data_IF_506956573593
#
_entry.id   IF_506956573593
#
_cell.length_a   1.000
_cell.length_b   1.000
_cell.length_c   1.000
_cell.angle_alpha   90.00
_cell.angle_beta   90.00
_cell.angle_gamma   90.00
#
_symmetry.space_group_name_H-M   'P 1'
#
loop_
_entity.id
_entity.type
_entity.pdbx_description
1 polymer ?
#
# COMPACT_ATOMS: atom_id res chain seq x y z
N UNK A 1 -24.41 -10.21 -2.67
CA UNK A 1 -23.37 -10.19 -3.70
C UNK A 1 -22.33 -9.32 -3.48
N UNK A 2 -21.29 -9.18 -2.84
CA UNK A 2 -20.07 -8.56 -2.96
C UNK A 2 -19.64 -8.27 -3.52
N UNK A 3 -19.72 -7.24 -5.08
CA UNK A 3 -18.67 -7.15 -5.91
C UNK A 3 -16.90 -6.71 -5.51
N UNK A 4 -16.53 -8.13 -5.54
CA UNK A 4 -14.87 -7.99 -6.09
C UNK A 4 -14.66 -7.36 -6.77
N UNK A 5 -14.17 -6.14 -6.84
CA UNK A 5 -13.49 -5.48 -7.72
C UNK A 5 -11.94 -5.17 -7.69
N UNK A 6 -11.49 -4.92 -7.00
CA UNK A 6 -9.88 -4.32 -6.76
C UNK A 6 -8.87 -5.38 -7.77
N UNK A 7 -8.61 -4.53 -9.22
CA UNK A 7 -7.43 -4.31 -10.04
C UNK A 7 -5.96 -4.54 -9.19
N UNK A 8 -5.47 -6.01 -9.27
CA UNK A 8 -3.87 -5.20 -8.51
C UNK A 8 -2.73 -5.84 -9.38
N UNK A 9 -2.21 -4.58 -9.78
CA UNK A 9 -1.01 -4.18 -10.43
C UNK A 9 0.30 -5.06 -9.97
N UNK A 10 0.03 -6.39 -10.39
CA UNK A 10 1.54 -7.22 -10.23
C UNK A 10 2.75 -6.98 -10.24
N UNK A 11 2.74 -5.68 -11.12
CA UNK A 11 4.10 -5.05 -11.59
C UNK A 11 4.67 -4.94 -10.05
N UNK A 12 5.93 -4.48 -10.30
CA UNK A 12 6.85 -4.58 -8.82
C UNK A 12 7.63 -3.22 -8.74
N UNK A 13 6.83 -2.04 -8.71
CA UNK A 13 7.76 -0.60 -8.73
C UNK A 13 8.90 -0.36 -7.43
N UNK A 14 10.09 -0.35 -8.18
CA UNK A 14 11.05 -0.36 -7.27
C UNK A 14 11.72 1.03 -6.96
N UNK A 15 11.26 1.45 -5.59
CA UNK A 15 12.06 2.57 -5.23
C UNK A 15 13.54 2.39 -4.80
N UNK A 16 14.28 3.08 -5.62
CA UNK A 16 15.81 2.47 -5.08
C UNK A 16 16.22 3.55 -4.38
N UNK A 17 15.69 4.58 -4.35
CA UNK A 17 16.41 6.20 -3.18
C UNK A 17 15.46 5.72 -1.78
N UNK A 18 14.06 5.68 -1.98
CA UNK A 18 13.34 5.86 -0.58
C UNK A 18 13.97 5.10 0.59
N UNK A 19 14.19 6.44 1.19
CA UNK A 19 14.36 5.92 2.71
C UNK A 19 13.78 6.10 4.03
N UNK A 20 13.00 6.59 3.87
CA UNK A 20 11.64 6.44 4.90
C UNK A 20 10.01 6.17 4.28
N UNK A 21 9.08 6.07 5.32
CA UNK A 21 8.01 6.02 4.89
C UNK A 21 7.13 7.08 4.27
N UNK A 22 7.83 8.44 4.46
CA UNK A 22 7.21 9.70 4.13
C UNK A 22 8.01 9.67 2.35
N UNK A 23 9.03 9.38 2.29
CA UNK A 23 9.32 9.62 0.64
C UNK A 23 8.47 8.45 -0.24
N UNK A 24 7.93 7.61 0.31
CA UNK A 24 7.53 5.94 -0.11
C UNK A 24 6.09 6.47 -0.27
N UNK A 25 5.55 7.59 0.40
CA UNK A 25 4.04 8.28 0.65
C UNK A 25 4.17 9.36 -0.62
N UNK A 26 5.17 9.89 -0.62
CA UNK A 26 5.07 10.68 -1.61
C UNK A 26 5.33 10.06 -3.26
N UNK A 27 5.85 9.16 -3.13
CA UNK A 27 6.01 8.39 -4.58
C UNK A 27 4.74 7.32 -4.93
N UNK A 28 4.00 6.98 -3.80
CA UNK A 28 2.85 6.32 -4.10
C UNK A 28 1.94 7.46 -5.08
N UNK A 29 1.54 8.64 -3.86
CA UNK A 29 0.70 9.68 -4.41
C UNK A 29 1.49 9.65 -5.78
N UNK A 30 2.94 9.81 -6.58
CA UNK A 30 3.19 10.62 -7.87
C UNK A 30 2.89 9.27 -8.94
N UNK A 31 2.63 8.04 -8.09
CA UNK A 31 1.76 7.23 -9.07
C UNK A 31 0.58 6.99 -9.38
N UNK A 32 -0.31 7.64 -8.79
CA UNK A 32 -1.33 7.98 -9.37
C UNK A 32 -1.12 8.46 -10.71
N UNK A 33 -0.04 9.20 -10.92
CA UNK A 33 -0.42 10.22 -12.11
C UNK A 33 0.52 10.11 -12.92
N UNK A 34 1.37 8.98 -13.32
CA UNK A 34 1.86 8.57 -14.12
C UNK A 34 0.88 7.97 -15.50
N UNK A 35 0.49 8.86 -16.71
CA UNK A 35 0.26 8.91 -17.18
C UNK A 35 -0.96 10.57 -17.65
N UNK A 36 -0.93 11.36 -16.56
CA UNK A 36 -1.20 12.48 -16.77
C UNK A 36 -0.48 13.86 -16.33
N UNK A 37 -0.28 14.78 -17.19
CA UNK A 37 1.01 15.65 -16.88
C UNK A 37 0.15 17.17 -16.00
N UNK A 38 -0.87 16.96 -15.67
CA UNK A 38 -1.90 18.26 -15.24
C UNK A 38 -1.66 17.97 -13.35
N UNK A 39 -1.07 19.00 -13.04
CA UNK A 39 -0.79 19.40 -11.65
C UNK A 39 -2.41 19.80 -10.85
N UNK A 40 -2.95 19.98 -11.31
CA UNK A 40 -4.13 20.00 -11.41
C UNK A 40 -5.28 18.68 -10.43
N UNK A 41 -4.89 17.63 -11.01
CA UNK A 41 -4.94 16.10 -10.11
C UNK A 41 -4.25 15.95 -9.06
N UNK A 42 -3.61 16.09 -8.36
CA UNK A 42 -2.64 16.46 -7.49
C UNK A 42 -3.86 17.06 -6.37
N UNK A 43 -4.42 18.25 -6.79
CA UNK A 43 -5.45 18.70 -5.60
C UNK A 43 -6.89 18.05 -5.18
N UNK A 44 -6.88 16.87 -5.99
CA UNK A 44 -8.30 16.39 -5.74
C UNK A 44 -8.26 14.99 -4.75
N UNK A 45 -6.83 14.75 -4.60
CA UNK A 45 -6.73 13.59 -3.56
C UNK A 45 -7.05 13.97 -2.06
N UNK A 46 -8.15 13.54 -1.55
CA UNK A 46 -8.41 13.63 0.02
C UNK A 46 -7.35 12.63 0.93
N UNK A 47 -6.37 13.36 1.41
CA UNK A 47 -5.20 12.87 2.06
C UNK A 47 -6.33 12.19 3.02
N UNK A 48 -6.50 10.35 3.13
CA UNK A 48 -7.23 9.81 4.47
C UNK A 48 -6.01 9.45 5.50
N UNK A 49 -6.20 9.96 6.50
CA UNK A 49 -5.45 9.65 7.79
C UNK A 49 -3.84 9.37 7.41
N UNK A 50 -3.30 9.91 8.03
CA UNK A 50 -1.34 9.02 8.70
C UNK A 50 -1.64 7.62 8.99
N UNK A 51 -2.38 7.24 7.95
CA UNK A 51 -2.39 5.71 8.85
C UNK A 51 -1.62 4.98 7.92
N UNK A 52 -1.11 4.90 7.86
CA UNK A 52 0.12 3.53 6.71
C UNK A 52 -0.36 2.21 7.91
N UNK A 53 -0.99 0.92 7.12
CA UNK A 53 -1.55 0.18 8.04
C UNK A 53 0.16 -0.78 8.15
N UNK A 54 0.65 -1.72 9.36
CA UNK A 54 1.57 -2.40 9.25
C UNK A 54 0.88 -3.83 8.98
N UNK A 55 1.08 -4.59 8.64
CA UNK A 55 0.61 -6.08 8.52
C UNK A 55 1.69 -7.14 8.38
N UNK A 56 1.61 -7.77 9.87
CA UNK A 56 2.87 -9.05 9.95
C UNK A 56 1.86 -10.24 9.65
N UNK A 57 2.32 -10.86 9.27
CA UNK A 57 1.56 -12.38 8.69
C UNK A 57 2.51 -13.78 9.72
N UNK A 58 3.97 -13.05 10.59
CA UNK A 58 4.48 -14.22 10.67
C UNK A 58 5.65 -14.77 9.13
N UNK A 59 5.26 -14.80 8.11
CA UNK A 59 6.03 -15.34 7.49
C UNK A 59 6.49 -13.88 6.03
N UNK A 60 5.30 -12.76 6.28
CA UNK A 60 5.12 -11.75 5.49
C UNK A 60 5.02 -10.51 6.63
N UNK A 61 6.05 -9.50 6.23
CA UNK A 61 5.51 -8.07 6.83
C UNK A 61 5.55 -7.70 5.33
N UNK A 62 4.60 -5.97 5.85
CA UNK A 62 4.20 -5.31 4.43
C UNK A 62 3.34 -4.52 4.94
N UNK A 63 3.60 -2.89 4.25
CA UNK A 63 3.17 -1.88 4.97
C UNK A 63 1.73 -1.62 3.61
N UNK A 64 0.77 -1.01 3.88
CA UNK A 64 -0.50 -0.69 2.96
C UNK A 64 -0.47 0.68 3.38
N UNK A 65 -0.52 1.34 2.01
CA UNK A 65 -0.70 2.87 1.73
C UNK A 65 -2.21 3.16 1.45
N UNK A 66 -3.27 3.65 2.22
CA UNK A 66 -4.53 4.01 1.71
C UNK A 66 -4.39 5.24 0.48
N UNK A 67 -4.53 5.24 -0.79
CA UNK A 67 -5.06 6.53 -0.92
C UNK A 67 -6.66 6.65 -1.43
N UNK A 68 -7.49 7.62 -1.03
CA UNK A 68 -8.66 8.22 -1.77
C UNK A 68 -8.24 9.23 -2.66
N UNK A 69 -8.84 8.54 -4.02
CA UNK A 69 -9.51 8.88 -5.34
C UNK A 69 -10.36 8.97 -5.38
N UNK A 70 -11.33 10.06 -5.55
CA UNK A 70 -12.96 9.94 -6.21
C UNK A 70 -13.13 9.56 -7.68
N UNK A 71 -11.97 9.83 -8.52
CA UNK A 71 -12.35 9.65 -9.82
C UNK A 71 -11.31 8.04 -10.44
N UNK A 72 -10.81 7.16 -9.62
CA UNK A 72 -10.06 6.12 -9.85
C UNK A 72 -10.94 5.08 -9.38
N UNK A 73 -10.74 3.86 -10.26
CA UNK A 73 -11.50 2.53 -9.68
C UNK A 73 -10.05 2.03 -8.55
N UNK A 74 -10.96 1.08 -7.27
CA UNK A 74 -10.33 0.06 -6.45
C UNK A 74 -9.09 -0.83 -7.65
N UNK A 75 -8.10 0.01 -6.85
CA UNK A 75 -6.82 -0.40 -7.57
C UNK A 75 -6.02 -0.77 -6.49
N UNK A 76 -4.96 -1.84 -6.77
CA UNK A 76 -3.80 -1.94 -5.72
C UNK A 76 -2.62 -1.88 -6.46
N UNK A 77 -1.30 -1.22 -5.67
CA UNK A 77 0.03 -1.79 -6.81
C UNK A 77 0.83 -1.72 -5.90
N UNK A 78 2.13 -2.83 -6.07
CA UNK A 78 3.10 -2.91 -5.38
C UNK A 78 4.44 -2.23 -5.52
N UNK A 79 4.72 -1.80 -4.22
CA UNK A 79 5.92 -0.71 -4.09
C UNK A 79 7.05 -1.56 -3.49
N UNK A 80 8.57 -1.68 -4.08
CA UNK A 80 9.36 -1.99 -3.26
C UNK A 80 10.52 -1.41 -3.30
N UNK A 81 11.14 -1.28 -1.50
CA UNK A 81 12.48 -0.44 -1.64
C UNK A 81 13.34 -1.40 -1.37
N UNK A 82 15.01 -0.89 -1.57
CA UNK A 82 16.07 -1.57 -1.49
C UNK A 82 16.12 -1.52 -0.26
N UNK A 83 16.18 -1.07 0.48
CA UNK A 83 16.19 -0.94 1.71
C UNK A 83 15.04 -1.36 3.33
N UNK A 84 14.93 -2.11 3.97
CA UNK A 84 13.66 -2.10 4.62
C UNK A 84 13.46 -1.01 5.87
N UNK A 85 12.51 -0.22 5.30
CA UNK A 85 12.09 0.70 5.97
C UNK A 85 11.42 0.68 7.26
N UNK A 86 11.53 1.59 8.52
CA UNK A 86 11.03 1.58 9.59
C UNK A 86 9.96 2.08 9.59
N UNK A 87 8.53 1.37 10.06
CA UNK A 87 7.13 2.12 10.38
C UNK A 87 6.61 2.01 11.27
N UNK A 88 7.52 2.36 12.28
CA UNK A 88 7.35 2.86 14.11
C UNK A 88 7.60 1.18 14.79
N UNK A 89 6.75 1.33 15.84
CA UNK A 89 6.95 0.17 16.73
C UNK A 89 5.48 -0.64 16.53
N UNK A 90 5.39 -1.64 16.90
CA UNK A 90 4.48 -3.02 17.20
C UNK A 90 4.63 -3.79 18.25
N UNK A 91 3.45 -4.39 18.85
CA UNK A 91 2.96 -4.85 20.03
C UNK A 91 2.54 -6.19 19.55
N UNK A 92 4.35 -7.43 20.22
CA UNK A 92 3.69 -8.61 19.59
C UNK A 92 3.86 -9.68 20.70
N UNK A 93 2.99 -10.40 21.54
CA UNK A 93 3.32 -10.65 22.54
C UNK A 93 3.77 -10.43 23.70
N UNK A 94 3.18 -8.90 24.41
CA UNK A 94 3.59 -7.87 25.26
C UNK A 94 5.20 -7.59 24.68
N UNK A 95 5.63 -7.84 23.77
CA UNK A 95 7.28 -7.39 23.03
C UNK A 95 6.96 -6.09 22.41
N UNK A 96 7.57 -5.48 22.41
CA UNK A 96 8.10 -4.02 21.58
C UNK A 96 8.78 -4.22 20.16
N UNK A 97 8.67 -4.27 19.23
CA UNK A 97 9.11 -4.57 18.24
C UNK A 97 9.03 -3.07 17.09
N UNK A 98 10.15 -2.86 16.16
CA UNK A 98 10.42 -2.12 15.30
C UNK A 98 9.90 -2.75 14.18
N UNK A 99 8.56 -1.98 13.64
CA UNK A 99 8.21 -2.82 12.56
C UNK A 99 8.94 -2.20 11.21
N UNK A 100 9.72 -3.38 10.58
CA UNK A 100 10.88 -3.16 9.61
C UNK A 100 10.39 -3.67 7.96
N UNK A 101 10.11 -3.40 7.42
CA UNK A 101 10.04 -4.11 5.94
C UNK A 101 10.28 -3.23 4.67
N UNK A 102 10.29 -3.55 3.44
CA UNK A 102 10.69 -3.20 2.18
C UNK A 102 9.73 -3.15 0.93
N UNK A 103 8.54 -3.84 1.65
CA UNK A 103 7.63 -4.14 0.79
C UNK A 103 5.84 -3.49 1.51
N UNK A 104 5.77 -2.83 0.11
CA UNK A 104 4.06 -1.58 0.62
C UNK A 104 3.49 -2.33 -0.84
N UNK A 105 2.11 -1.88 -0.43
CA UNK A 105 1.16 -1.82 -1.10
C UNK A 105 0.63 -0.80 -1.11
N UNK A 106 -0.13 -0.07 -2.20
CA UNK A 106 -0.54 1.12 -2.28
C UNK A 106 -2.07 0.67 -2.82
N UNK A 107 -3.18 1.48 -2.05
CA UNK A 107 -4.47 0.93 -2.21
C UNK A 107 -5.40 2.14 -2.66
N UNK A 108 -5.79 2.53 -4.12
CA UNK A 108 -6.61 3.45 -4.50
C UNK A 108 -7.94 2.79 -4.46
N UNK A 109 -8.80 3.90 -3.96
CA UNK A 109 -10.37 3.64 -3.50
C UNK A 109 -10.97 5.23 -3.75
N UNK A 110 -12.57 4.96 -3.96
CA UNK A 110 -13.12 6.17 -4.48
C UNK A 110 -13.67 6.71 -3.29
N UNK A 111 -13.93 5.86 -2.38
CA UNK A 111 -15.10 6.23 -1.24
C UNK A 111 -14.63 5.24 0.42
N UNK A 112 -14.52 5.71 1.55
CA UNK A 112 -14.34 4.98 2.73
C UNK A 112 -14.87 3.54 2.82
N UNK A 113 -16.03 3.32 2.90
CA UNK A 113 -16.07 1.99 2.50
C UNK A 113 -15.85 0.73 1.03
N UNK A 114 -15.21 1.20 0.51
CA UNK A 114 -14.26 1.00 -0.87
C UNK A 114 -12.95 0.67 -0.58
N UNK A 115 -12.74 1.50 0.43
CA UNK A 115 -11.09 0.82 1.23
C UNK A 115 -11.69 -0.62 2.00
N UNK A 116 -12.46 -0.49 3.12
CA UNK A 116 -12.30 -1.84 3.65
C UNK A 116 -12.35 -2.73 2.25
N UNK A 117 -13.40 -2.93 1.65
CA UNK A 117 -13.52 -4.13 0.77
C UNK A 117 -12.24 -4.00 -0.28
N UNK A 118 -11.77 -3.35 -0.80
CA UNK A 118 -10.31 -3.55 -1.22
C UNK A 118 -9.30 -3.55 -0.46
N UNK A 119 -9.30 -3.33 0.97
CA UNK A 119 -8.56 -3.95 1.82
C UNK A 119 -8.54 -5.49 2.31
N UNK A 120 -9.79 -6.09 2.51
CA UNK A 120 -9.76 -7.93 2.55
C UNK A 120 -9.54 -8.51 0.96
N UNK A 121 -10.02 -7.55 0.19
CA UNK A 121 -9.38 -8.43 -1.44
C UNK A 121 -8.43 -8.70 -1.66
N UNK A 122 -7.46 -7.35 -1.23
CA UNK A 122 -5.96 -7.27 -1.26
C UNK A 122 -5.23 -8.43 -0.41
N UNK A 123 -5.81 -8.11 1.02
CA UNK A 123 -5.47 -9.59 2.25
C UNK A 123 -5.69 -11.08 1.14
N UNK A 124 -6.84 -11.36 0.59
CA UNK A 124 -7.17 -12.52 0.33
C UNK A 124 -6.09 -12.80 -0.59
N UNK A 125 -5.70 -12.05 -1.45
CA UNK A 125 -4.76 -12.03 -2.65
C UNK A 125 -3.56 -12.44 -2.72
N UNK A 126 -3.12 -11.89 -1.42
CA UNK A 126 -2.14 -11.84 -0.66
C UNK A 126 -2.06 -13.44 -0.29
N UNK A 127 -2.72 -13.92 0.91
CA UNK A 127 -2.66 -14.78 1.58
C UNK A 127 -2.60 -15.77 0.17
N UNK A 128 -3.58 -16.32 -0.82
CA UNK A 128 -3.68 -17.17 -1.52
C UNK A 128 -2.06 -17.10 -2.01
N UNK A 129 -1.60 -16.36 -2.62
CA UNK A 129 -0.27 -16.67 -3.17
C UNK A 129 1.14 -16.07 -2.38
N UNK A 130 1.04 -16.67 -1.21
CA UNK A 130 1.93 -16.08 -0.15
C UNK A 130 3.22 -16.19 -0.40
N UNK A 131 3.31 -17.55 -1.42
CA UNK A 131 4.48 -18.20 -1.76
C UNK A 131 5.71 -17.46 -2.58
N UNK A 132 4.46 -16.72 -3.42
CA UNK A 132 5.50 -15.61 -4.25
C UNK A 132 6.29 -14.47 -3.34
N UNK A 133 4.66 -14.14 -2.87
CA UNK A 133 4.57 -12.80 -2.08
C UNK A 133 6.22 -12.45 -0.91
N UNK A 134 6.33 -13.70 -0.41
CA UNK A 134 7.33 -13.77 0.89
C UNK A 134 9.10 -13.97 0.23
N UNK A 135 8.84 -14.07 -1.46
CA UNK A 135 10.12 -14.38 -2.51
C UNK A 135 10.43 -12.64 -2.82
N UNK A 136 9.44 -11.86 -2.82
CA UNK A 136 9.83 -10.80 -2.76
C UNK A 136 10.89 -10.06 -1.54
#
# INVERSE_FOLDING_TARGET
MIERNLELDEEIYFLEHAESFMEIREHAESIIYEGKENIEEKKKCEKHGDDIITIDLGCLKFAVYPIKNGEIKNKAKILKTRKRINYGKISINNRIEEFKTNLCFVIFYSQERKFDFAFEELLEKIIEKIDIYKKL
#
